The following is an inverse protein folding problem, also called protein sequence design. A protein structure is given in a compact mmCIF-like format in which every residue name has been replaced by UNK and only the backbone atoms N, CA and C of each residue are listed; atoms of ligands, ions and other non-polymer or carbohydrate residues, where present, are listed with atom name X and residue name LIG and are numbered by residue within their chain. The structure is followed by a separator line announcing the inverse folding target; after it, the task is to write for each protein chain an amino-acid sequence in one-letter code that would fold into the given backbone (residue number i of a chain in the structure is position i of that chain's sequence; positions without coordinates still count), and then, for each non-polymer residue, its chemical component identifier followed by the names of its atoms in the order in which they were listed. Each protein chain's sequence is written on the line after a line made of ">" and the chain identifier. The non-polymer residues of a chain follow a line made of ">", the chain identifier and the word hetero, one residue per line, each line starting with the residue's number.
data_IF_740204224879
#
_entry.id   IF_740204224879
#
_cell.length_a   1.000
_cell.length_b   1.000
_cell.length_c   1.000
_cell.angle_alpha   90.00
_cell.angle_beta   90.00
_cell.angle_gamma   90.00
#
_symmetry.space_group_name_H-M   'P 1'
#
loop_
_entity.id
_entity.type
_entity.pdbx_description
1 polymer ?
#
# COMPACT_ATOMS: atom_id res chain seq x y z
N UNK A 1 -3.73 23.92 12.04
CA UNK A 1 -4.32 22.58 12.11
C UNK A 1 -3.31 21.53 11.39
N UNK A 2 -2.77 20.51 12.14
CA UNK A 2 -2.47 19.46 11.64
C UNK A 2 -2.88 17.98 11.53
N UNK A 3 -2.55 17.79 9.77
CA UNK A 3 -3.05 16.56 9.32
C UNK A 3 -2.47 15.51 9.36
N UNK A 4 -2.73 14.27 9.93
CA UNK A 4 -1.84 13.19 9.97
C UNK A 4 -1.68 12.33 8.49
N UNK A 5 -0.26 11.83 8.17
CA UNK A 5 -0.07 11.18 7.03
C UNK A 5 -0.78 9.79 7.23
N UNK A 6 -1.00 8.81 8.18
CA UNK A 6 -1.63 7.91 8.75
C UNK A 6 -2.62 8.08 10.01
N UNK A 7 -3.24 6.72 9.64
CA UNK A 7 -4.51 6.79 10.98
C UNK A 7 -4.42 6.82 11.89
N UNK A 8 -5.01 7.73 13.39
CA UNK A 8 -4.56 7.60 14.74
C UNK A 8 -5.18 6.21 15.27
N UNK A 9 -4.75 5.50 16.21
CA UNK A 9 -5.08 4.86 17.05
C UNK A 9 -6.65 4.82 17.57
N UNK A 10 -7.85 4.12 17.07
CA UNK A 10 -8.74 4.29 17.50
C UNK A 10 -9.17 2.97 19.10
N UNK A 11 -9.00 3.97 20.31
CA UNK A 11 -9.61 3.22 21.29
C UNK A 11 -10.79 2.33 21.58
N UNK A 12 -11.45 2.85 20.97
CA UNK A 12 -13.06 2.43 21.16
C UNK A 12 -12.94 0.98 20.28
N UNK A 13 -12.18 1.28 19.36
CA UNK A 13 -12.28 0.08 18.24
C UNK A 13 -11.78 -1.15 18.80
N UNK A 14 -10.56 -0.99 19.82
CA UNK A 14 -9.44 -1.96 20.39
C UNK A 14 -10.56 -2.61 21.62
N UNK A 15 -10.72 -1.68 22.17
CA UNK A 15 -11.99 -2.25 23.79
C UNK A 15 -13.16 -3.09 23.15
N UNK A 16 -13.22 -3.08 21.96
CA UNK A 16 -14.88 -3.67 21.66
C UNK A 16 -14.47 -4.77 22.29
N UNK A 17 -15.80 -5.53 22.64
CA UNK A 17 -16.49 -6.90 22.62
C UNK A 17 -15.75 -7.37 21.42
N UNK A 18 -15.90 -7.22 19.92
CA UNK A 18 -15.68 -8.16 18.77
C UNK A 18 -15.00 -9.01 18.98
N UNK A 19 -15.52 -10.31 18.71
CA UNK A 19 -14.24 -11.48 18.53
C UNK A 19 -13.57 -11.13 17.29
N UNK A 20 -11.76 -12.14 17.53
CA UNK A 20 -11.25 -11.83 16.43
C UNK A 20 -11.50 -13.03 15.59
N UNK A 21 -11.98 -12.54 14.02
CA UNK A 21 -12.37 -13.26 13.06
C UNK A 21 -11.06 -14.74 12.49
N UNK A 22 -11.99 -15.47 13.03
CA UNK A 22 -11.30 -17.06 12.95
C UNK A 22 -11.45 -17.34 11.42
N UNK A 23 -11.58 -16.86 10.86
CA UNK A 23 -12.38 -17.14 8.77
C UNK A 23 -12.10 -16.99 7.79
N UNK A 24 -10.61 -15.99 8.45
CA UNK A 24 -10.23 -15.53 7.32
C UNK A 24 -8.87 -16.85 6.85
N UNK A 25 -9.45 -16.67 5.27
CA UNK A 25 -8.92 -18.00 4.34
C UNK A 25 -7.24 -16.97 4.10
N UNK A 26 -6.69 -16.57 5.02
CA UNK A 26 -5.27 -15.78 4.87
C UNK A 26 -4.25 -16.04 5.88
N UNK A 27 -2.75 -16.58 5.33
CA UNK A 27 -1.48 -16.56 5.94
C UNK A 27 -1.33 -14.93 6.60
N UNK A 28 -0.82 -15.27 7.44
CA UNK A 28 -0.50 -13.88 8.06
C UNK A 28 1.23 -13.73 8.17
N UNK A 29 1.89 -12.33 7.77
CA UNK A 29 2.84 -12.20 7.92
C UNK A 29 3.51 -10.64 8.72
N UNK A 30 4.58 -10.27 9.12
CA UNK A 30 4.91 -9.09 9.27
C UNK A 30 4.32 -8.27 8.12
N UNK A 31 5.07 -8.53 7.40
CA UNK A 31 5.16 -7.12 6.14
C UNK A 31 4.71 -7.84 4.95
N UNK A 32 3.91 -6.98 4.07
CA UNK A 32 3.67 -7.77 2.71
C UNK A 32 4.72 -7.78 1.78
N UNK A 33 5.66 -7.60 1.57
CA UNK A 33 6.71 -7.76 1.12
C UNK A 33 7.25 -9.05 1.39
N UNK A 34 7.10 -9.54 2.41
CA UNK A 34 7.22 -11.80 3.19
C UNK A 34 6.67 -12.27 2.66
N UNK A 35 5.12 -11.46 2.76
CA UNK A 35 3.60 -12.06 1.90
C UNK A 35 3.69 -12.47 0.70
N UNK A 36 4.92 -11.61 -0.21
CA UNK A 36 4.77 -11.73 -1.51
C UNK A 36 6.06 -13.01 -2.11
N UNK A 37 7.01 -12.53 -1.01
CA UNK A 37 8.57 -13.77 -1.53
C UNK A 37 7.70 -15.60 -0.95
N UNK A 38 6.71 -15.27 -0.40
CA UNK A 38 6.15 -16.31 0.09
C UNK A 38 4.85 -16.88 -0.52
N UNK A 39 4.24 -16.09 -1.83
CA UNK A 39 3.79 -16.01 -2.84
C UNK A 39 4.35 -16.80 -3.40
N UNK A 40 5.61 -16.30 -3.95
CA UNK A 40 6.23 -16.74 -5.08
C UNK A 40 6.89 -17.82 -4.96
N UNK A 41 7.35 -18.76 -3.97
CA UNK A 41 7.84 -19.96 -3.51
C UNK A 41 6.50 -20.53 -3.09
N UNK A 42 5.58 -20.12 -2.88
CA UNK A 42 3.98 -21.49 -3.22
C UNK A 42 4.04 -21.81 -4.35
N UNK A 43 4.25 -20.59 -5.12
CA UNK A 43 3.45 -20.79 -6.79
C UNK A 43 4.54 -21.28 -7.18
N UNK A 44 5.79 -22.25 -6.65
CA UNK A 44 7.01 -22.88 -7.13
C UNK A 44 8.06 -22.30 -8.17
N UNK A 45 8.50 -20.87 -8.10
CA UNK A 45 9.26 -19.79 -8.61
C UNK A 45 10.41 -20.37 -7.52
N UNK A 46 11.72 -20.80 -8.42
CA UNK A 46 12.95 -20.92 -8.20
C UNK A 46 14.14 -20.08 -8.49
N UNK A 47 15.09 -20.00 -7.94
CA UNK A 47 16.49 -18.93 -8.23
C UNK A 47 16.42 -19.14 -9.85
N UNK A 48 16.62 -17.80 -10.21
CA UNK A 48 16.54 -17.60 -11.80
C UNK A 48 15.06 -17.49 -12.21
N UNK A 49 14.25 -18.01 -12.07
CA UNK A 49 12.99 -17.86 -12.21
C UNK A 49 12.93 -16.02 -12.97
N UNK A 50 11.74 -15.62 -14.09
CA UNK A 50 11.69 -14.13 -13.86
C UNK A 50 10.60 -13.83 -13.44
N UNK A 51 9.96 -12.32 -12.67
CA UNK A 51 8.91 -12.01 -12.24
C UNK A 51 9.19 -10.67 -12.77
N UNK A 52 7.71 -10.61 -13.92
CA UNK A 52 7.19 -8.84 -14.31
C UNK A 52 6.54 -8.24 -13.38
N UNK A 53 7.12 -6.84 -13.16
CA UNK A 53 6.89 -5.98 -12.12
C UNK A 53 6.59 -5.08 -12.99
N UNK A 54 5.39 -3.88 -12.58
CA UNK A 54 5.17 -2.76 -12.84
C UNK A 54 6.67 -1.87 -12.33
N UNK A 55 7.06 -1.09 -13.00
CA UNK A 55 8.21 0.10 -12.91
C UNK A 55 7.86 0.86 -11.79
N UNK A 56 6.77 1.35 -11.78
CA UNK A 56 6.20 2.56 -11.01
C UNK A 56 5.95 1.76 -9.28
N UNK A 57 7.17 1.02 -8.82
CA UNK A 57 7.44 0.59 -7.82
C UNK A 57 8.25 0.60 -6.91
N UNK A 58 8.22 0.33 -5.22
CA UNK A 58 9.27 0.78 -4.18
C UNK A 58 10.30 -0.63 -3.88
N UNK A 59 11.38 -0.24 -3.91
CA UNK A 59 12.67 -1.04 -3.96
C UNK A 59 12.23 -2.14 -2.83
N UNK A 60 11.87 -1.97 -1.72
CA UNK A 60 11.58 -2.52 -0.27
C UNK A 60 10.73 -3.60 -0.27
N UNK A 61 10.00 -3.53 -1.84
CA UNK A 61 9.24 -4.68 -2.04
C UNK A 61 9.71 -5.54 -3.09
N UNK A 62 10.39 -5.51 -3.40
CA UNK A 62 11.43 -6.00 -4.35
C UNK A 62 12.46 -7.12 -3.79
N UNK A 63 13.40 -6.24 -2.73
CA UNK A 63 14.51 -6.89 -1.87
C UNK A 63 14.29 -8.05 -1.26
N UNK A 64 13.96 -8.96 -0.97
CA UNK A 64 13.37 -9.92 -1.04
C UNK A 64 13.12 -11.16 -2.23
N UNK A 65 12.93 -11.09 -3.02
CA UNK A 65 12.40 -11.13 -4.37
C UNK A 65 13.98 -11.40 -5.12
N UNK A 66 14.59 -10.30 -5.11
CA UNK A 66 16.28 -10.36 -5.65
C UNK A 66 16.62 -10.97 -4.68
N UNK A 67 16.92 -10.88 -3.16
CA UNK A 67 17.62 -11.98 -1.92
C UNK A 67 17.55 -12.93 -2.20
N UNK A 68 16.00 -13.65 -2.92
CA UNK A 68 15.97 -14.82 -2.94
C UNK A 68 16.71 -15.81 -4.17
N UNK A 69 17.22 -14.67 -5.37
CA UNK A 69 17.71 -14.89 -6.47
C UNK A 69 16.69 -14.86 -7.72
N UNK A 70 15.62 -14.04 -7.52
CA UNK A 70 14.68 -13.82 -8.72
C UNK A 70 15.10 -13.02 -9.32
N UNK A 71 14.48 -12.97 -10.80
CA UNK A 71 14.90 -11.94 -11.93
C UNK A 71 14.31 -10.92 -11.95
N UNK A 72 13.86 -9.70 -11.72
CA UNK A 72 12.70 -8.80 -12.02
C UNK A 72 13.22 -8.14 -13.29
N UNK A 73 11.94 -8.15 -13.78
CA UNK A 73 11.63 -7.63 -15.36
C UNK A 73 10.85 -6.38 -15.18
N UNK A 74 10.90 -5.38 -15.37
CA UNK A 74 10.23 -4.03 -15.31
C UNK A 74 9.36 -4.23 -16.59
N UNK A 75 8.19 -3.80 -16.32
CA UNK A 75 7.17 -3.00 -17.24
C UNK A 75 6.73 -1.78 -17.31
N UNK A 76 6.70 -1.12 -17.97
CA UNK A 76 6.18 0.40 -17.75
C UNK A 76 4.68 0.83 -17.32
N UNK A 77 4.23 1.66 -16.75
CA UNK A 77 2.69 1.75 -16.73
C UNK A 77 1.97 3.05 -17.23
N UNK A 78 0.93 2.55 -17.79
CA UNK A 78 0.28 3.42 -18.50
C UNK A 78 -0.58 4.57 -17.74
N UNK A 79 -0.89 5.74 -18.47
CA UNK A 79 -1.06 6.89 -18.17
C UNK A 79 -2.49 6.66 -16.96
N UNK A 80 -3.12 5.32 -16.22
CA UNK A 80 -4.05 5.24 -15.61
C UNK A 80 -3.40 4.13 -14.42
N UNK A 81 -2.06 4.23 -14.57
CA UNK A 81 -1.18 3.40 -13.32
C UNK A 81 -1.65 1.50 -13.63
N UNK A 82 -1.89 1.52 -14.76
CA UNK A 82 -2.38 0.29 -15.10
C UNK A 82 -1.17 -0.70 -15.89
N UNK A 83 -1.08 -1.66 -16.28
CA UNK A 83 -0.42 -2.79 -16.97
C UNK A 83 -1.16 -2.13 -18.65
N UNK A 84 -0.11 -1.59 -19.32
CA UNK A 84 -0.02 -1.79 -20.84
C UNK A 84 0.13 -3.05 -21.21
N UNK A 85 -0.85 -3.47 -22.05
CA UNK A 85 -1.37 -5.18 -22.49
C UNK A 85 -0.37 -5.24 -23.92
N UNK A 86 -0.59 -4.12 -24.74
CA UNK A 86 0.29 -4.42 -25.94
C UNK A 86 1.91 -4.51 -25.34
N UNK A 87 2.48 -3.60 -24.39
CA UNK A 87 3.61 -3.87 -23.93
C UNK A 87 4.09 -5.71 -23.23
N UNK A 88 2.84 -5.69 -22.30
CA UNK A 88 2.74 -7.26 -21.64
C UNK A 88 2.76 -8.39 -22.80
N UNK A 89 2.39 -8.42 -23.79
CA UNK A 89 2.15 -9.32 -24.60
C UNK A 89 3.34 -9.59 -25.26
N UNK A 90 4.20 -8.26 -26.21
CA UNK A 90 5.86 -8.32 -26.28
C UNK A 90 6.59 -9.11 -25.49
N UNK A 91 6.43 -8.65 -23.85
CA UNK A 91 7.46 -9.02 -22.70
C UNK A 91 6.87 -10.52 -22.48
N UNK A 92 5.92 -10.91 -22.65
CA UNK A 92 5.68 -12.20 -22.29
C UNK A 92 6.04 -13.42 -23.54
N UNK A 93 6.22 -12.89 -24.82
CA UNK A 93 6.65 -13.52 -25.73
C UNK A 93 8.37 -13.85 -26.13
N UNK A 94 8.90 -12.58 -25.37
CA UNK A 94 10.12 -12.41 -25.11
C UNK A 94 10.95 -12.64 -23.75
N UNK A 95 10.36 -13.22 -22.95
CA UNK A 95 11.17 -13.60 -21.45
C UNK A 95 10.40 -14.77 -20.70
N UNK A 96 11.29 -15.41 -20.09
CA UNK A 96 11.04 -16.54 -19.59
C UNK A 96 10.46 -16.11 -17.96
N UNK A 97 9.84 -15.24 -17.64
CA UNK A 97 8.73 -15.22 -16.64
C UNK A 97 7.77 -16.41 -16.04
N UNK A 98 7.87 -16.41 -14.84
CA UNK A 98 7.30 -17.43 -14.61
C UNK A 98 6.06 -16.85 -13.54
N UNK A 99 6.22 -15.73 -13.02
CA UNK A 99 5.08 -14.67 -12.48
C UNK A 99 5.09 -13.07 -13.00
N UNK A 100 4.07 -12.43 -12.77
CA UNK A 100 3.17 -11.14 -13.02
C UNK A 100 2.65 -10.69 -11.13
N UNK A 101 3.40 -9.48 -11.32
CA UNK A 101 2.78 -8.38 -9.93
C UNK A 101 1.69 -8.27 -10.93
N UNK A 102 0.16 -7.90 -10.52
CA UNK A 102 -0.69 -7.18 -10.57
C UNK A 102 -1.10 -6.48 -9.89
N UNK A 103 -0.46 -4.66 -9.52
CA UNK A 103 -0.73 -3.92 -8.42
C UNK A 103 -2.07 -2.67 -8.78
N UNK A 104 -2.59 -2.81 -7.45
CA UNK A 104 -4.02 -2.52 -6.98
C UNK A 104 -3.30 -0.92 -6.79
N UNK A 105 -2.95 0.18 -7.37
CA UNK A 105 -2.05 1.51 -6.89
C UNK A 105 -3.74 2.14 -5.82
N UNK A 106 -3.22 2.81 -4.77
CA UNK A 106 -3.79 3.95 -4.07
C UNK A 106 -5.21 2.90 -3.20
N UNK A 107 -5.57 1.62 -3.17
CA UNK A 107 -6.74 1.38 -2.89
C UNK A 107 -7.64 1.44 -4.64
N UNK A 108 -7.50 1.77 -5.70
CA UNK A 108 -8.35 1.75 -6.68
C UNK A 108 -7.46 -0.01 -7.57
N UNK A 109 -8.86 -0.35 -7.60
CA UNK A 109 -8.46 -2.45 -8.10
C UNK A 109 -8.33 -1.88 -9.65
N UNK A 110 -7.62 -2.66 -9.99
CA UNK A 110 -7.50 -3.02 -11.61
C UNK A 110 -8.22 -4.07 -12.27
N UNK A 111 -9.05 -3.59 -13.11
CA UNK A 111 -9.17 -5.08 -14.27
C UNK A 111 -8.57 -5.55 -14.39
N UNK A 112 -8.14 -7.17 -14.27
CA UNK A 112 -7.33 -7.80 -14.09
C UNK A 112 -7.75 -9.29 -15.00
N UNK A 113 -8.95 -9.33 -15.42
CA UNK A 113 -9.57 -10.71 -16.28
C UNK A 113 -8.85 -10.83 -17.64
N UNK A 114 -7.94 -9.62 -18.07
CA UNK A 114 -7.61 -9.84 -19.65
C UNK A 114 -6.14 -10.06 -19.08
N UNK A 115 -5.16 -9.98 -18.63
CA UNK A 115 -3.98 -9.75 -17.70
C UNK A 115 -4.10 -11.13 -17.53
N UNK A 116 -5.26 -11.80 -16.46
CA UNK A 116 -5.11 -13.37 -15.66
C UNK A 116 -5.24 -14.10 -17.33
N UNK A 117 -6.25 -13.64 -18.18
CA UNK A 117 -6.09 -14.96 -19.40
C UNK A 117 -4.87 -14.86 -20.39
N UNK A 118 -3.82 -13.86 -20.54
CA UNK A 118 -3.05 -14.02 -21.13
C UNK A 118 -2.02 -14.45 -20.27
N UNK A 119 -1.78 -14.03 -19.03
CA UNK A 119 -0.69 -15.19 -18.36
C UNK A 119 -1.02 -16.40 -18.14
N UNK A 120 -2.26 -16.85 -18.14
CA UNK A 120 -2.78 -18.26 -17.77
C UNK A 120 -2.05 -18.84 -19.08
N UNK A 121 -2.58 -18.88 -20.18
CA UNK A 121 -2.18 -18.82 -21.68
C UNK A 121 -0.98 -19.26 -22.00
N UNK A 122 0.25 -18.45 -21.03
CA UNK A 122 1.22 -18.63 -21.03
C UNK A 122 2.10 -19.20 -20.32
N UNK A 123 1.81 -20.28 -18.90
CA UNK A 123 1.75 -20.54 -17.80
C UNK A 123 2.47 -19.67 -17.00
N UNK A 124 2.39 -18.01 -16.93
CA UNK A 124 2.22 -17.34 -15.68
C UNK A 124 1.43 -17.14 -15.04
N UNK A 125 2.19 -17.17 -13.58
CA UNK A 125 1.23 -16.84 -12.23
C UNK A 125 1.01 -15.69 -11.93
N UNK A 126 -0.18 -15.29 -11.62
CA UNK A 126 -0.47 -13.56 -11.36
C UNK A 126 -0.23 -13.52 -10.09
N UNK A 127 0.48 -12.78 -9.62
CA UNK A 127 0.04 -12.07 -7.86
C UNK A 127 -0.36 -10.98 -8.03
N UNK A 128 -1.82 -10.64 -7.23
CA UNK A 128 -2.80 -9.42 -7.27
C UNK A 128 -1.69 -8.66 -5.84
N UNK A 129 -1.38 -7.35 -6.04
CA UNK A 129 -0.72 -6.71 -4.77
C UNK A 129 -1.84 -5.75 -4.83
N UNK A 130 -2.55 -6.05 -3.86
CA UNK A 130 -3.52 -5.19 -2.89
C UNK A 130 -3.15 -4.68 -1.49
N UNK A 131 -1.61 -4.71 -1.43
CA UNK A 131 -1.59 -4.27 -0.67
C UNK A 131 -1.84 -2.89 -0.04
N UNK A 132 -1.71 -1.51 -1.17
CA UNK A 132 -2.96 -0.30 -1.14
C UNK A 132 -4.29 -0.23 -1.00
N UNK A 133 -4.89 -1.38 -1.47
CA UNK A 133 -6.62 -1.43 -2.13
C UNK A 133 -6.99 -2.64 -0.54
N UNK A 134 -6.52 -2.72 0.51
CA UNK A 134 -6.53 -3.62 1.40
C UNK A 134 -8.51 -3.65 2.01
N UNK A 135 -9.12 -2.00 1.97
CA UNK A 135 -10.06 -1.95 2.25
C UNK A 135 -11.61 -2.03 1.28
N UNK A 136 -10.71 -1.68 -0.55
CA UNK A 136 -11.26 -2.24 -1.71
C UNK A 136 -11.38 -3.79 -0.97
N UNK A 137 -10.84 -4.54 -1.34
CA UNK A 137 -10.57 -6.24 -0.91
C UNK A 137 -11.29 -6.71 0.42
N UNK A 138 -12.59 -7.60 0.76
CA UNK A 138 -12.75 -8.21 1.12
C UNK A 138 -11.54 -9.26 1.84
N UNK A 139 -11.40 -9.80 3.17
CA UNK A 139 -10.34 -10.49 3.52
C UNK A 139 -11.30 -12.18 3.27
N UNK A 140 -12.45 -11.90 3.64
CA UNK A 140 -13.93 -12.99 3.65
C UNK A 140 -14.10 -13.31 2.15
N UNK A 141 -13.87 -14.24 1.32
CA UNK A 141 -13.71 -14.73 0.31
C UNK A 141 -15.87 -14.92 0.21
N UNK A 142 -15.83 -13.69 -0.72
CA UNK A 142 -17.14 -13.51 -1.26
C UNK A 142 -17.18 -13.52 -2.79
N UNK A 143 -15.78 -13.16 -3.21
CA UNK A 143 -15.57 -13.21 -4.57
C UNK A 143 -14.74 -14.10 -4.57
N UNK A 144 -14.42 -15.04 -5.81
CA UNK A 144 -13.35 -15.73 -6.04
C UNK A 144 -12.04 -14.36 -7.28
N UNK A 145 -11.08 -14.24 -6.27
CA UNK A 145 -10.03 -13.80 -7.48
C UNK A 145 -9.88 -14.44 -8.09
N UNK A 146 -9.51 -14.60 -9.69
CA UNK A 146 -8.91 -15.33 -10.19
C UNK A 146 -7.54 -15.39 -10.10
N UNK A 147 -6.90 -14.36 -9.57
CA UNK A 147 -5.33 -15.01 -9.41
C UNK A 147 -5.10 -15.68 -8.64
N UNK A 148 -3.44 -16.70 -8.70
CA UNK A 148 -3.33 -17.09 -7.97
C UNK A 148 -2.49 -16.79 -6.86
N UNK A 149 -2.26 -16.01 -6.17
CA UNK A 149 -2.25 -14.85 -5.23
C UNK A 149 -2.61 -13.84 -5.02
N UNK A 150 -2.84 -13.26 -3.59
CA UNK A 150 -3.21 -11.47 -3.55
C UNK A 150 -2.57 -11.86 -2.00
N UNK A 151 -2.06 -10.22 -2.14
CA UNK A 151 -0.74 -9.85 -1.15
C UNK A 151 -1.73 -8.69 -1.25
N UNK A 152 -1.67 -8.71 0.59
CA UNK A 152 -2.19 -7.35 1.55
C UNK A 152 -1.01 -6.98 2.41
N UNK A 153 -0.86 -5.43 2.87
CA UNK A 153 -0.41 -4.64 3.69
C UNK A 153 -1.59 -3.82 4.57
N UNK A 154 -2.36 -4.98 5.89
CA UNK A 154 -3.08 -3.97 6.23
C UNK A 154 -2.62 -2.66 7.00
N UNK A 155 -1.18 -2.62 7.31
CA UNK A 155 -0.55 -1.41 8.23
C UNK A 155 -0.77 -0.23 7.31
N UNK A 156 -1.30 -0.19 6.00
CA UNK A 156 -1.32 1.01 5.21
C UNK A 156 -2.53 1.76 5.26
N UNK A 157 -3.58 1.16 5.61
CA UNK A 157 -4.56 1.47 6.26
C UNK A 157 -5.28 1.69 7.42
N UNK A 158 -4.72 0.62 8.84
CA UNK A 158 -4.84 0.74 9.65
C UNK A 158 -4.01 0.81 10.59
N UNK A 159 -4.03 1.17 11.78
CA UNK A 159 -2.87 1.60 12.80
C UNK A 159 -2.18 1.04 13.68
N UNK A 160 -1.89 0.09 13.04
CA UNK A 160 -1.02 -1.12 13.28
C UNK A 160 0.41 -1.28 12.63
N UNK A 161 1.23 -2.38 13.03
CA UNK A 161 2.87 -2.32 12.70
C UNK A 161 3.00 -3.35 11.69
N UNK A 162 2.43 -4.61 12.04
CA UNK A 162 2.07 -5.74 11.13
C UNK A 162 1.08 -5.74 10.34
N UNK A 163 0.83 -6.59 9.42
CA UNK A 163 -0.64 -6.83 8.83
C UNK A 163 -0.04 -7.41 7.12
N UNK A 164 1.23 -8.01 6.85
CA UNK A 164 1.28 -8.77 5.67
C UNK A 164 0.43 -9.78 5.54
N UNK A 165 -0.04 -9.93 4.40
CA UNK A 165 -1.42 -11.66 4.63
C UNK A 165 -1.27 -11.68 2.99
N UNK A 166 -1.00 -13.31 3.36
CA UNK A 166 -1.27 -13.94 1.74
C UNK A 166 -2.76 -14.54 1.88
N UNK A 167 -2.93 -14.58 0.54
CA UNK A 167 -4.25 -15.55 0.29
C UNK A 167 -3.91 -15.96 -0.83
N UNK A 168 -4.02 -17.97 -1.36
CA UNK A 168 -3.46 -18.75 -2.65
C UNK A 168 -5.02 -19.09 -2.68
N UNK A 169 -5.02 -18.91 -4.18
CA UNK A 169 -6.77 -19.52 -4.64
C UNK A 169 -6.52 -20.75 -4.54
N UNK A 170 -5.80 -21.71 -5.08
CA UNK A 170 -6.46 -23.21 -5.05
C UNK A 170 -5.61 -24.15 -3.67
N UNK A 171 -4.44 -23.39 -2.94
CA UNK A 171 -4.12 -24.06 -1.56
C UNK A 171 -4.34 -23.94 -0.80
N UNK A 172 -4.73 -24.49 0.35
CA UNK A 172 -5.06 -24.69 2.09
C UNK A 172 -4.76 -23.68 2.34
N UNK A 173 -5.02 -22.67 3.07
CA UNK A 173 -4.14 -22.02 4.24
C UNK A 173 -3.52 -23.09 4.85
N UNK A 174 -2.24 -22.60 5.30
CA UNK A 174 -0.93 -23.47 6.18
C UNK A 174 -1.55 -23.37 7.73
N UNK A 175 -2.26 -24.01 8.12
CA UNK A 175 -2.06 -23.78 9.97
C UNK A 175 -1.55 -24.31 10.79
N UNK A 176 -0.93 -23.19 11.09
CA UNK A 176 0.34 -23.43 12.39
C UNK A 176 0.02 -22.88 13.26
N UNK A 177 1.06 -23.92 14.88
CA UNK A 177 1.04 -22.82 15.82
C UNK A 177 2.29 -21.79 15.63
N UNK A 178 1.91 -20.62 14.74
CA UNK A 178 3.11 -19.49 14.71
C UNK A 178 3.67 -18.76 15.54
N UNK A 179 4.59 -18.48 15.60
CA UNK A 179 5.11 -16.99 16.18
C UNK A 179 4.20 -15.86 16.16
N UNK A 180 4.07 -15.22 16.99
CA UNK A 180 3.50 -13.88 16.96
C UNK A 180 4.45 -12.97 15.79
N UNK A 181 4.13 -11.57 14.87
CA UNK A 181 4.71 -11.42 13.69
C UNK A 181 5.16 -10.06 14.54
N UNK A 182 4.45 -9.97 15.67
CA UNK A 182 5.30 -9.16 16.76
C UNK A 182 5.08 -9.00 17.89
N UNK A 183 6.08 -9.06 18.86
CA UNK A 183 5.80 -9.49 20.37
C UNK A 183 4.95 -8.42 20.72
N UNK A 184 4.22 -9.07 21.85
CA UNK A 184 2.91 -8.23 22.84
C UNK A 184 3.50 -7.06 23.17
N UNK A 185 4.79 -6.75 23.77
CA UNK A 185 5.83 -5.84 24.33
C UNK A 185 6.31 -4.64 23.12
N UNK A 186 6.19 -4.95 21.83
CA UNK A 186 6.53 -4.65 20.43
C UNK A 186 4.85 -3.90 19.98
N UNK A 187 4.28 -4.65 20.39
CA UNK A 187 2.47 -4.53 19.87
C UNK A 187 2.09 -3.32 20.54
N UNK A 188 2.31 -3.42 22.74
CA UNK A 188 2.51 -2.15 23.07
C UNK A 188 3.13 -0.69 22.84
N UNK A 189 4.41 -1.09 22.44
CA UNK A 189 5.16 0.09 22.43
C UNK A 189 4.60 0.73 20.93
N UNK A 190 4.00 0.26 20.46
CA UNK A 190 3.32 0.95 18.84
C UNK A 190 2.35 1.39 19.12
N UNK A 191 1.12 1.20 20.21
CA UNK A 191 0.66 1.68 20.94
C UNK A 191 0.78 3.16 21.35
N UNK A 192 1.27 3.21 22.57
CA UNK A 192 1.74 3.86 22.98
C UNK A 192 2.75 5.24 21.92
N UNK A 193 3.62 5.14 20.94
CA UNK A 193 4.04 5.46 20.08
C UNK A 193 2.82 6.34 19.05
N UNK A 194 2.01 5.63 18.31
CA UNK A 194 0.95 6.15 17.94
C UNK A 194 -0.23 7.02 19.03
N UNK A 195 -0.58 6.95 20.35
CA UNK A 195 -1.05 7.59 21.23
C UNK A 195 0.06 9.25 21.04
N UNK A 196 0.76 8.86 21.24
CA UNK A 196 2.14 10.22 21.12
C UNK A 196 1.99 10.77 19.98
N UNK A 197 2.05 10.61 19.22
CA UNK A 197 1.74 11.15 17.91
C UNK A 197 0.26 11.43 17.84
N UNK A 198 -0.29 11.30 17.70
CA UNK A 198 -2.17 11.61 17.85
C UNK A 198 -1.86 13.20 19.00
N UNK A 199 -1.21 12.72 20.68
CA UNK A 199 -1.55 13.83 20.89
C UNK A 199 -0.45 15.15 20.72
N UNK A 200 0.64 14.80 20.20
CA UNK A 200 1.75 15.95 19.73
C UNK A 200 0.63 16.82 18.40
N UNK A 201 0.41 15.82 17.59
CA UNK A 201 -0.57 16.83 16.78
C UNK A 201 -1.87 17.27 17.09
N UNK A 202 -2.30 16.97 17.86
CA UNK A 202 -3.52 17.26 18.34
C UNK A 202 -3.47 18.84 19.33
N UNK A 203 -2.21 19.05 19.99
CA UNK A 203 -1.30 20.32 20.13
C UNK A 203 -1.16 21.17 19.32
N UNK A 204 -0.84 20.70 18.15
CA UNK A 204 -0.33 21.69 17.14
C UNK A 204 0.89 21.39 16.72
N UNK A 205 1.70 20.63 17.26
CA UNK A 205 3.32 20.30 16.76
C UNK A 205 2.84 19.51 15.65
N UNK A 206 4.08 20.75 14.52
CA UNK A 206 3.88 20.10 13.55
C UNK A 206 5.07 18.80 13.25
N UNK A 207 4.61 17.67 13.40
CA UNK A 207 6.01 16.60 13.16
C UNK A 207 6.42 15.65 11.69
N UNK A 208 5.60 16.97 10.74
CA UNK A 208 5.77 16.71 9.16
C UNK A 208 6.38 17.70 8.65
N UNK A 209 6.96 18.71 9.36
CA UNK A 209 8.28 19.69 9.11
C UNK A 209 9.73 19.67 9.06
N UNK A 210 9.91 18.84 8.15
CA UNK A 210 12.04 18.76 8.20
C UNK A 210 12.69 17.91 9.35
N UNK A 211 12.86 17.64 10.04
CA UNK A 211 13.72 17.59 11.64
C UNK A 211 13.46 15.86 11.19
N UNK A 212 11.56 15.48 11.51
CA UNK A 212 11.58 14.01 11.75
C UNK A 212 11.52 12.94 10.96
N UNK A 213 11.41 13.56 9.81
CA UNK A 213 12.19 12.87 8.38
C UNK A 213 12.93 12.03 8.58
N UNK A 214 14.52 12.62 8.99
CA UNK A 214 15.56 12.44 9.12
C UNK A 214 15.97 11.52 10.51
N UNK A 215 14.84 11.02 11.58
CA UNK A 215 14.96 10.54 12.59
C UNK A 215 14.28 9.55 12.10
N UNK A 216 13.31 9.42 11.49
CA UNK A 216 12.25 8.04 10.90
C UNK A 216 13.26 7.72 9.99
N UNK A 217 14.20 8.01 8.82
CA UNK A 217 14.96 7.25 7.94
C UNK A 217 15.85 7.00 9.28
N UNK A 218 16.53 7.32 9.93
CA UNK A 218 17.49 6.62 10.58
C UNK A 218 17.33 5.23 11.73
N UNK A 219 15.62 5.44 12.20
CA UNK A 219 15.33 4.46 12.77
C UNK A 219 14.39 3.34 11.99
N UNK A 220 14.31 3.98 10.91
CA UNK A 220 14.03 2.81 9.31
C UNK A 220 15.31 1.96 9.11
N UNK A 221 16.51 2.89 8.91
CA UNK A 221 17.64 2.06 8.33
C UNK A 221 17.83 1.23 9.60
N UNK A 222 17.88 1.52 10.86
CA UNK A 222 18.33 1.11 11.94
C UNK A 222 17.23 -0.23 12.74
N UNK A 223 16.46 -0.20 12.63
CA UNK A 223 15.16 -0.93 12.87
C UNK A 223 14.86 -2.15 12.31
N UNK A 224 15.67 -2.22 11.07
CA UNK A 224 15.83 -3.21 10.06
C UNK A 224 17.14 -3.97 10.61
N UNK A 225 17.55 -4.85 11.42
CA UNK A 225 18.47 -5.65 11.43
C UNK A 225 18.40 -6.17 10.24
N UNK A 226 19.86 -5.77 9.30
CA UNK A 226 19.74 -5.55 7.99
C UNK A 226 20.24 -7.44 7.31
N UNK A 227 19.51 -8.29 7.94
CA UNK A 227 18.86 -9.42 7.25
C UNK A 227 17.73 -9.20 6.15
N UNK A 228 17.71 -9.70 5.22
CA UNK A 228 16.28 -10.04 4.61
C UNK A 228 16.21 -11.39 4.68
N UNK A 229 14.94 -11.42 5.08
CA UNK A 229 14.43 -12.50 5.47
C UNK A 229 13.83 -13.15 4.33
N UNK A 230 14.73 -14.28 3.83
CA UNK A 230 14.68 -15.15 2.67
C UNK A 230 13.61 -16.31 2.87
N UNK A 231 13.09 -16.81 4.03
CA UNK A 231 12.21 -17.80 4.91
C UNK A 231 11.03 -17.09 5.51
N UNK A 232 10.29 -16.18 4.27
CA UNK A 232 8.85 -16.19 4.26
C UNK A 232 7.78 -16.80 5.29
N UNK A 233 8.42 -16.91 6.50
CA UNK A 233 7.10 -18.22 7.36
C UNK A 233 6.03 -17.10 7.64
N UNK A 234 5.07 -17.80 7.39
CA UNK A 234 3.49 -17.18 8.36
C UNK A 234 3.98 -17.21 9.63
N UNK A 235 2.97 -16.14 10.53
CA UNK A 235 3.36 -15.24 11.58
C UNK A 235 1.77 -15.47 12.03
N UNK A 236 1.63 -15.21 13.48
CA UNK A 236 0.51 -14.73 14.14
C UNK A 236 -0.29 -13.32 13.94
N UNK A 237 -0.76 -12.50 13.79
CA UNK A 237 -1.20 -11.29 13.62
C UNK A 237 -1.24 -10.61 15.43
N UNK A 238 -0.37 -9.43 15.54
CA UNK A 238 -0.42 -9.08 16.43
C UNK A 238 -2.10 -9.26 16.83
N UNK A 239 -2.14 -8.57 18.55
CA UNK A 239 -3.47 -8.47 19.02
C UNK A 239 -3.90 -6.80 18.56
N UNK A 240 -3.55 -6.17 18.38
CA UNK A 240 -4.39 -4.72 17.30
C UNK A 240 -4.74 -5.38 16.24
N UNK A 241 -3.85 -5.70 15.59
CA UNK A 241 -4.62 -6.46 14.22
C UNK A 241 -5.42 -7.30 14.49
N UNK A 242 -5.76 -8.02 15.47
CA UNK A 242 -7.05 -9.18 15.84
C UNK A 242 -7.80 -8.05 15.82
N UNK A 243 -7.70 -7.57 17.15
CA UNK A 243 -9.11 -6.56 17.19
C UNK A 243 -9.56 -5.70 16.16
N UNK A 244 -8.87 -5.21 15.46
CA UNK A 244 -9.35 -4.56 14.18
C UNK A 244 -10.23 -5.31 12.91
N UNK A 245 -9.30 -6.59 13.02
CA UNK A 245 -10.14 -7.19 11.49
C UNK A 245 -11.14 -7.53 11.97
N UNK A 246 -11.37 -7.84 13.80
CA UNK A 246 -12.53 -8.87 13.78
C UNK A 246 -13.58 -7.74 14.12
N UNK A 247 -13.51 -6.68 14.31
CA UNK A 247 -14.41 -5.34 14.54
C UNK A 247 -15.01 -5.03 13.11
N UNK A 248 -15.82 -5.69 12.49
CA UNK A 248 -16.77 -5.51 11.05
C UNK A 248 -17.11 -4.28 10.96
N UNK A 249 -18.23 -3.75 12.32
CA UNK A 249 -18.45 -2.12 12.57
C UNK A 249 -17.43 -1.22 12.24
N UNK A 250 -15.97 -1.26 12.76
CA UNK A 250 -15.27 -0.80 12.63
C UNK A 250 -14.43 -0.46 11.00
N UNK A 251 -14.36 -1.87 10.55
CA UNK A 251 -14.00 -1.63 9.02
C UNK A 251 -14.78 -0.93 8.20
N UNK A 252 -16.10 -1.31 8.40
CA UNK A 252 -17.08 -0.53 7.55
C UNK A 252 -17.80 1.03 7.66
N UNK A 253 -17.78 1.26 9.15
CA UNK A 253 -17.32 2.56 9.15
C UNK A 253 -15.88 4.11 8.59
N UNK A 254 -14.92 2.53 8.82
CA UNK A 254 -13.33 2.77 8.06
C UNK A 254 -13.90 3.51 6.82
N UNK A 255 -14.14 2.44 5.80
CA UNK A 255 -14.65 2.73 4.11
C UNK A 255 -15.40 3.49 4.05
N UNK A 256 -16.82 3.66 4.57
CA UNK A 256 -17.19 4.87 4.66
C UNK A 256 -16.46 6.11 4.93
N UNK A 257 -16.05 5.98 5.64
CA UNK A 257 -15.18 7.58 6.06
C UNK A 257 -14.14 7.87 5.10
N UNK A 258 -13.47 7.13 4.83
CA UNK A 258 -12.50 7.36 4.00
C UNK A 258 -12.83 7.37 2.58
N UNK A 259 -14.21 6.79 2.01
CA UNK A 259 -14.63 7.37 0.84
C UNK A 259 -15.44 8.71 0.85
N UNK A 260 -16.18 8.87 1.83
CA UNK A 260 -16.61 10.12 2.26
C UNK A 260 -15.79 11.68 2.42
N UNK A 261 -14.80 11.15 2.32
CA UNK A 261 -13.08 12.12 2.62
C UNK A 261 -12.53 12.72 1.28
N UNK A 262 -12.11 10.78 0.46
CA UNK A 262 -12.13 11.20 -1.25
C UNK A 262 -13.03 11.97 -2.01
N UNK A 263 -14.36 12.05 -1.78
CA UNK A 263 -15.43 12.45 -2.89
C UNK A 263 -15.52 13.79 -2.25
N UNK A 264 -15.28 14.38 -1.07
CA UNK A 264 -15.38 15.41 -0.66
C UNK A 264 -14.40 16.27 -1.29
N UNK A 265 -13.15 15.51 -0.72
CA UNK A 265 -11.49 16.51 -1.39
C UNK A 265 -11.63 16.45 -2.82
N UNK A 266 -11.80 14.90 -3.29
CA UNK A 266 -11.86 14.84 -4.97
C UNK A 266 -12.73 16.14 -6.03
N UNK A 267 -13.78 16.46 -5.22
CA UNK A 267 -14.62 17.24 -5.70
C UNK A 267 -13.79 18.65 -5.49
N UNK A 268 -13.83 19.02 -4.67
CA UNK A 268 -13.24 20.51 -4.38
C UNK A 268 -11.94 20.85 -5.28
N UNK A 269 -11.04 19.59 -5.35
CA UNK A 269 -9.77 19.90 -5.92
C UNK A 269 -10.00 19.91 -7.59
N UNK A 270 -11.06 19.45 -8.03
CA UNK A 270 -11.39 19.18 -9.32
C UNK A 270 -11.99 21.16 -9.66
N UNK A 271 -12.51 21.28 -8.69
CA UNK A 271 -13.48 22.68 -9.00
C UNK A 271 -12.66 23.45 -8.92
N UNK A 272 -10.92 23.41 -8.15
CA UNK A 272 -10.10 24.54 -8.61
C UNK A 272 -9.00 24.18 -9.40
N UNK A 273 -9.14 23.45 -10.07
CA UNK A 273 -8.64 22.92 -11.36
C UNK A 273 -7.06 22.33 -10.95
N UNK A 274 -7.42 21.30 -9.54
CA UNK A 274 -6.17 20.31 -9.85
C UNK A 274 -6.56 19.34 -10.79
N UNK A 275 -5.63 18.44 -11.74
CA UNK A 275 -6.03 17.48 -11.94
C UNK A 275 -5.39 16.26 -10.67
N UNK A 276 -6.74 15.31 -10.80
CA UNK A 276 -6.22 13.76 -10.13
C UNK A 276 -6.13 12.63 -11.40
N UNK A 277 -5.19 11.83 -10.81
CA UNK A 277 -5.28 10.66 -11.11
C UNK A 277 -6.25 9.41 -11.41
N UNK A 278 -7.01 9.95 -10.13
CA UNK A 278 -8.53 9.00 -10.62
C UNK A 278 -9.42 9.77 -10.10
N UNK A 279 -10.44 10.07 -10.70
CA UNK A 279 -11.69 10.32 -10.19
C UNK A 279 -13.09 9.68 -9.94
N UNK A 280 -13.32 8.62 -10.37
CA UNK A 280 -14.17 7.69 -10.11
C UNK A 280 -13.65 6.69 -8.98
N UNK A 281 -14.71 6.29 -8.04
CA UNK A 281 -14.18 5.56 -7.34
C UNK A 281 -14.56 3.89 -7.65
N UNK A 282 -15.81 3.75 -8.49
CA UNK A 282 -16.25 2.50 -8.82
C UNK A 282 -16.57 2.01 -7.64
N UNK A 283 -15.91 0.76 -7.32
CA UNK A 283 -16.19 -0.16 -5.91
C UNK A 283 -14.59 0.29 -5.01
N UNK A 284 -14.16 0.92 -5.42
CA UNK A 284 -12.70 1.24 -4.69
C UNK A 284 -12.62 1.67 -3.59
N UNK A 285 -12.15 1.58 -2.17
CA UNK A 285 -11.80 2.25 -1.01
C UNK A 285 -10.53 3.03 -0.90
N UNK A 286 -10.11 4.02 -1.55
CA UNK A 286 -8.94 4.66 -1.50
C UNK A 286 -7.51 5.04 -0.84
N UNK A 287 -6.73 4.76 -0.68
CA UNK A 287 -5.88 4.83 0.35
C UNK A 287 -5.50 6.00 0.82
N UNK A 288 -5.85 6.90 -0.63
CA UNK A 288 -4.75 8.76 -0.71
C UNK A 288 -5.77 9.44 -1.45
N UNK A 289 -5.90 10.17 -1.89
CA UNK A 289 -6.35 11.40 -2.96
C UNK A 289 -5.12 11.39 -3.88
N UNK A 290 -4.85 11.62 -5.33
CA UNK A 290 -3.90 11.87 -5.64
C UNK A 290 -3.99 12.82 -7.00
N UNK A 291 -2.94 13.38 -6.58
CA UNK A 291 -3.29 14.79 -7.83
C UNK A 291 -1.63 15.02 -8.48
N UNK A 292 -2.00 15.90 -9.33
CA UNK A 292 -0.61 16.09 -9.94
C UNK A 292 0.10 17.69 -9.49
N UNK A 293 1.78 17.29 -9.46
CA UNK A 293 2.01 18.81 -9.43
C UNK A 293 2.95 18.86 -10.10
N UNK A 294 2.61 19.96 -11.10
CA UNK A 294 3.39 19.95 -12.29
C UNK A 294 4.29 21.35 -11.94
N UNK A 295 4.21 21.89 -11.18
CA UNK A 295 4.83 22.57 -10.81
C UNK A 295 6.03 22.65 -9.67
N UNK A 296 6.08 21.55 -8.92
CA UNK A 296 7.05 21.11 -8.09
C UNK A 296 6.78 21.30 -6.52
N UNK A 297 7.56 21.10 -5.96
CA UNK A 297 7.80 21.30 -4.24
C UNK A 297 5.89 20.92 -3.39
N UNK A 298 5.08 20.66 -4.12
CA UNK A 298 3.91 20.66 -3.38
C UNK A 298 3.86 19.93 -2.16
N UNK A 299 4.18 18.80 -1.89
CA UNK A 299 4.35 17.49 -0.82
C UNK A 299 5.49 18.78 0.03
N UNK A 300 6.06 19.40 -0.41
CA UNK A 300 6.80 20.21 0.76
C UNK A 300 6.07 21.35 1.11
N UNK A 301 5.79 22.09 0.31
CA UNK A 301 4.56 22.66 0.96
C UNK A 301 3.32 22.76 1.77
N UNK A 302 2.87 21.22 1.40
CA UNK A 302 1.91 21.14 2.61
C UNK A 302 2.60 20.27 3.82
N UNK A 303 3.58 19.71 3.67
CA UNK A 303 4.07 19.33 5.00
C UNK A 303 4.61 20.82 5.61
N UNK A 304 4.56 21.46 5.39
CA UNK A 304 5.08 22.57 6.33
C UNK A 304 3.83 23.22 6.86
N UNK A 305 2.95 23.25 5.85
CA UNK A 305 1.49 24.16 6.42
C UNK A 305 1.11 22.62 7.01
N UNK A 306 1.66 21.56 7.50
CA UNK A 306 1.06 20.68 8.77
C UNK A 306 0.26 19.55 8.30
N UNK A 307 0.31 19.60 6.80
CA UNK A 307 -0.90 18.10 6.16
C UNK A 307 0.47 17.33 5.56
N UNK A 308 0.10 16.01 6.45
CA UNK A 308 0.95 14.63 6.25
C UNK A 308 1.04 14.38 4.89
N UNK A 309 1.25 15.71 3.76
CA UNK A 309 1.11 14.65 2.11
C UNK A 309 2.32 14.19 2.22
N UNK A 310 2.77 13.27 0.94
CA UNK A 310 3.64 12.06 0.76
C UNK A 310 3.81 12.30 -0.87
N UNK A 311 4.99 11.78 -1.29
CA UNK A 311 5.10 11.35 -3.06
C UNK A 311 5.03 9.37 -2.68
N UNK A 312 5.30 8.79 -3.50
CA UNK A 312 5.85 7.52 -3.68
C UNK A 312 5.79 6.71 -5.18
N UNK A 313 6.76 6.19 -4.77
CA UNK A 313 7.98 5.31 -4.08
C UNK A 313 8.76 6.40 -3.58
N UNK A 314 8.77 8.04 -4.31
CA UNK A 314 9.92 8.47 -4.06
C UNK A 314 11.20 7.96 -3.97
N UNK A 315 12.14 8.35 -3.03
CA UNK A 315 13.43 7.63 -3.10
C UNK A 315 13.50 6.59 -3.17
N UNK A 316 12.66 5.55 -3.17
CA UNK A 316 12.43 4.41 -2.65
C UNK A 316 11.91 3.78 -4.37
N UNK A 317 12.58 4.59 -5.19
CA UNK A 317 12.03 3.90 -6.75
C UNK A 317 13.10 3.20 -7.37
N UNK A 318 12.95 1.94 -7.83
CA UNK A 318 14.52 1.04 -7.87
C UNK A 318 15.36 1.90 -8.94
N UNK A 319 16.50 2.01 -8.51
CA UNK A 319 17.46 2.71 -8.78
C UNK A 319 17.60 2.52 -10.54
N UNK A 320 17.58 1.23 -10.87
CA UNK A 320 17.60 0.52 -12.28
C UNK A 320 16.53 1.18 -13.11
N UNK A 321 15.42 1.73 -12.31
CA UNK A 321 14.29 2.32 -13.04
C UNK A 321 14.50 4.08 -13.49
N UNK A 322 14.42 4.47 -11.82
CA UNK A 322 15.12 5.86 -12.29
C UNK A 322 16.33 6.31 -13.13
N UNK A 323 17.20 5.23 -13.64
CA UNK A 323 18.44 5.45 -14.25
C UNK A 323 17.97 5.28 -15.71
N UNK A 324 17.21 4.44 -16.13
CA UNK A 324 16.52 4.72 -17.52
C UNK A 324 15.06 4.99 -17.37
N UNK A 325 14.95 6.83 -17.61
CA UNK A 325 13.85 7.39 -17.70
C UNK A 325 13.18 7.23 -18.98
N UNK A 326 14.12 7.09 -20.29
CA UNK A 326 13.46 6.78 -21.62
C UNK A 326 12.94 5.77 -22.03
N UNK A 327 13.52 4.24 -20.86
CA UNK A 327 12.69 3.15 -21.28
C UNK A 327 11.71 2.98 -20.31
N UNK A 328 11.29 3.97 -19.13
CA UNK A 328 10.10 3.94 -18.27
C UNK A 328 9.23 5.16 -17.70
N UNK A 329 9.23 6.03 -18.77
CA UNK A 329 8.76 7.00 -19.08
C UNK A 329 7.83 7.59 -18.15
N UNK A 330 6.34 6.78 -18.02
CA UNK A 330 5.22 7.01 -16.85
C UNK A 330 5.32 6.81 -15.43
N UNK A 331 6.19 5.57 -15.08
CA UNK A 331 6.70 5.30 -14.00
C UNK A 331 7.78 6.97 -13.72
N UNK A 332 8.77 7.36 -13.92
CA UNK A 332 9.63 8.18 -14.25
C UNK A 332 8.76 9.62 -13.42
N UNK A 333 7.71 9.93 -14.68
CA UNK A 333 6.80 11.42 -14.47
C UNK A 333 5.89 11.06 -13.35
N UNK A 334 5.40 9.72 -12.64
CA UNK A 334 4.53 9.79 -12.01
C UNK A 334 4.96 9.93 -10.27
N UNK A 335 6.46 9.44 -10.11
CA UNK A 335 7.58 9.52 -9.17
C UNK A 335 8.07 10.97 -8.68
N UNK A 336 7.98 11.60 -10.00
CA UNK A 336 8.29 12.84 -9.81
C UNK A 336 7.38 13.98 -9.47
N UNK A 337 5.91 13.72 -10.20
CA UNK A 337 4.86 14.38 -10.09
C UNK A 337 3.58 13.90 -9.30
N UNK A 338 3.46 13.02 -8.87
CA UNK A 338 1.99 12.65 -8.14
C UNK A 338 1.90 12.58 -6.33
N UNK A 339 2.05 13.66 -5.96
CA UNK A 339 0.91 13.86 -4.19
C UNK A 339 0.50 13.23 -3.86
N UNK A 340 0.34 12.65 -2.81
CA UNK A 340 -0.60 11.64 -1.98
C UNK A 340 -1.13 12.61 -0.88
N UNK A 341 -2.28 12.45 -1.01
CA UNK A 341 -3.24 13.62 0.06
C UNK A 341 -3.92 12.47 1.07
N UNK A 342 -3.50 12.65 2.28
CA UNK A 342 -4.00 11.95 3.26
C UNK A 342 -5.65 11.81 3.58
N UNK A 343 -6.65 10.59 3.39
CA UNK A 343 -8.42 10.84 3.67
C UNK A 343 -8.55 9.98 4.48
N UNK A 344 -7.34 9.30 5.56
CA UNK A 344 -7.67 8.23 6.04
C UNK A 344 -8.99 8.67 7.49
N UNK A 345 -9.72 7.40 8.02
CA UNK A 345 -10.64 7.46 9.04
C UNK A 345 -10.56 8.32 10.03
N UNK A 346 -9.11 9.09 10.32
CA UNK A 346 -9.23 9.95 11.82
C UNK A 346 -9.13 11.54 11.17
N UNK A 347 -9.42 11.56 9.87
CA UNK A 347 -8.95 12.87 9.26
C UNK A 347 -11.29 13.07 9.40
N UNK A 348 -10.98 14.54 9.35
CA UNK A 348 -12.58 15.39 9.85
C UNK A 348 -12.66 16.14 8.91
N UNK A 349 -13.87 16.32 8.67
CA UNK A 349 -14.86 17.26 7.58
C UNK A 349 -13.78 18.84 7.60
N UNK A 350 -13.67 19.10 8.97
CA UNK A 350 -12.95 20.81 9.36
C UNK A 350 -11.28 20.52 8.50
N UNK A 351 -10.30 18.79 8.53
CA UNK A 351 -9.40 19.29 8.78
C UNK A 351 -9.55 18.50 6.88
N UNK A 352 -10.09 18.29 6.01
CA UNK A 352 -10.66 18.19 4.50
C UNK A 352 -10.91 19.65 4.14
N UNK A 353 -11.89 20.28 5.00
CA UNK A 353 -11.65 21.87 4.47
C UNK A 353 -10.48 22.89 4.62
N UNK A 354 -9.57 22.62 5.59
CA UNK A 354 -8.56 23.31 5.44
C UNK A 354 -7.36 22.76 5.00
N UNK A 355 -7.42 21.64 4.06
CA UNK A 355 -6.40 21.18 3.36
C UNK A 355 -7.26 21.90 1.79
N UNK A 356 -8.03 21.74 1.43
CA UNK A 356 -9.08 22.71 0.31
C UNK A 356 -8.72 23.57 0.23
N UNK A 357 -8.12 24.47 1.40
CA UNK A 357 -7.83 26.18 1.61
C UNK A 357 -6.74 25.76 1.38
N UNK A 358 -6.06 25.34 2.39
CA UNK A 358 -4.46 25.26 1.56
C UNK A 358 -3.76 25.17 0.35
N UNK A 359 -4.66 24.31 -0.16
CA UNK A 359 -4.21 23.27 -1.70
C UNK A 359 -4.90 24.55 -2.83
N UNK A 360 -5.86 25.52 -2.19
CA UNK A 360 -6.58 26.68 -3.27
C UNK A 360 -5.45 28.08 -3.38
N UNK A 361 -4.65 27.84 -2.05
CA UNK A 361 -3.48 28.95 -2.35
C UNK A 361 -2.76 28.83 -2.93
N UNK A 362 -2.50 27.18 -3.37
CA UNK A 362 -1.54 26.89 -4.30
C UNK A 362 -1.49 27.53 -5.59
N UNK A 363 -2.36 26.99 -5.55
CA UNK A 363 -3.13 27.23 -7.69
C UNK A 363 -2.92 28.88 -8.12
N UNK A 364 -3.22 29.62 -6.84
CA UNK A 364 -3.34 31.03 -6.93
C UNK A 364 -2.30 31.76 -7.16
#
# INVERSE_FOLDING_TARGET
>A
MIIPARPNLNISALLSRAKPSNHLEVEFYTLGREALLSAMIRLGLKKGDGVIVPAYMCSSTLEPLEAYGLEIVFIDVDQQLRLPMDQLRVLISNNRAKALLAVHYFGFTQKTDEILSLCHQHGINVIEDASHSFLSQPLSRTSKSRADAEIFSMRKSLPVQDGGALRLNEKNVIRGNYKPCVSWVGDVKNMFARLAEKTLTTLGFNIYAGTITRVKNYVRRTGANGTINTEADPCQPSWTLKKYLGNKSYLQETRQRVTQNFTHLSGALTAVGFKLVFTDLGNSVPQACIIYDDKGGLAEHLRAQGVGAWRWPAEEMPQVVASQAEKYPNANHYNKTLVLLPIHQSISARQINHMIQVLSKWQS
#
